data_IF_710877347264
#
_entry.id   IF_710877347264
#
_cell.length_a   1.000
_cell.length_b   1.000
_cell.length_c   1.000
_cell.angle_alpha   90.00
_cell.angle_beta   90.00
_cell.angle_gamma   90.00
#
_symmetry.space_group_name_H-M   'P 1'
#
loop_
_entity.id
_entity.type
_entity.pdbx_description
1 polymer ?
#
# COMPACT_ATOMS: atom_id res chain seq x y z
N UNK A 1 19.09 21.69 9.06
CA UNK A 1 17.59 20.67 8.12
C UNK A 1 16.82 21.64 7.64
N UNK A 2 17.00 21.46 6.30
CA UNK A 2 16.16 21.91 5.17
C UNK A 2 14.51 22.04 5.44
N UNK A 3 13.85 22.99 5.18
CA UNK A 3 12.22 22.53 6.21
C UNK A 3 12.03 22.53 4.87
N UNK A 4 11.16 21.21 4.78
CA UNK A 4 10.50 20.53 4.02
C UNK A 4 9.28 21.12 3.82
N UNK A 5 8.59 22.05 2.97
CA UNK A 5 7.47 22.53 3.07
C UNK A 5 6.24 21.55 2.43
N UNK A 6 5.72 21.68 4.11
CA UNK A 6 4.42 20.50 3.38
C UNK A 6 3.35 21.24 2.79
N UNK A 7 3.08 22.22 2.50
CA UNK A 7 2.69 22.87 1.39
C UNK A 7 2.86 22.75 0.14
N UNK A 8 2.01 22.29 -0.84
CA UNK A 8 2.10 22.50 -2.33
C UNK A 8 1.09 23.48 -3.22
N UNK A 9 0.72 23.63 -4.35
CA UNK A 9 -0.09 23.75 -5.34
C UNK A 9 -1.12 22.95 -4.98
N UNK A 10 -1.32 21.73 -5.14
CA UNK A 10 -2.33 20.65 -5.15
C UNK A 10 -2.76 20.74 -3.63
N UNK A 11 -2.20 20.98 -2.38
CA UNK A 11 -3.09 21.18 -1.24
C UNK A 11 -3.81 22.18 -1.32
N UNK A 12 -3.46 23.27 -2.01
CA UNK A 12 -3.67 24.54 -2.24
C UNK A 12 -5.11 24.01 -2.51
N UNK A 13 -5.75 23.94 -4.19
CA UNK A 13 -6.71 22.85 -4.37
C UNK A 13 -7.68 22.45 -3.69
N UNK A 14 -6.89 21.59 -2.31
CA UNK A 14 -7.81 20.73 -1.71
C UNK A 14 -7.84 22.12 -1.00
N UNK A 15 -7.49 22.88 -0.05
CA UNK A 15 -7.76 24.10 1.03
C UNK A 15 -9.26 24.28 0.36
N UNK A 16 -9.08 25.10 -1.02
CA UNK A 16 -9.92 26.14 -1.29
C UNK A 16 -11.33 24.72 -1.53
N UNK A 17 -11.23 23.20 -2.23
CA UNK A 17 -12.19 22.81 -1.81
C UNK A 17 -12.77 22.51 -1.02
N UNK A 18 -11.78 22.81 0.36
CA UNK A 18 -12.49 22.14 1.42
C UNK A 18 -13.29 24.00 2.15
N UNK A 19 -12.96 25.01 1.88
CA UNK A 19 -12.80 26.30 1.53
C UNK A 19 -14.28 26.56 1.28
N UNK A 20 -14.85 25.85 0.03
CA UNK A 20 -15.88 26.06 -0.42
C UNK A 20 -16.96 25.02 0.07
N UNK A 21 -16.69 23.54 0.23
CA UNK A 21 -17.69 22.49 1.07
C UNK A 21 -17.95 23.38 2.26
N UNK A 22 -17.49 24.09 3.09
CA UNK A 22 -17.72 24.79 4.62
C UNK A 22 -18.50 25.68 3.86
N UNK A 23 -18.34 26.76 2.93
CA UNK A 23 -19.15 28.00 3.21
C UNK A 23 -20.46 27.59 2.32
N UNK A 24 -21.06 26.99 1.53
CA UNK A 24 -21.72 26.25 0.25
C UNK A 24 -22.47 25.55 0.53
N UNK A 25 -23.10 25.61 2.00
CA UNK A 25 -24.24 24.59 2.05
C UNK A 25 -25.38 24.98 1.14
N UNK A 26 -25.54 25.94 0.45
CA UNK A 26 -26.56 25.50 0.01
C UNK A 26 -26.64 24.81 -2.13
N UNK A 27 -25.71 24.38 -2.12
CA UNK A 27 -25.06 23.39 -3.34
C UNK A 27 -25.61 21.90 -3.46
N UNK A 28 -26.66 21.62 -2.40
CA UNK A 28 -27.29 20.50 -2.15
C UNK A 28 -26.87 19.43 -2.13
N UNK A 29 -27.45 18.23 -1.30
CA UNK A 29 -26.71 17.57 -0.89
C UNK A 29 -26.13 16.59 -1.42
N UNK A 30 -26.84 15.76 -2.88
CA UNK A 30 -26.01 15.51 -3.71
C UNK A 30 -24.26 15.72 -4.39
N UNK A 31 -24.25 16.80 -4.77
CA UNK A 31 -23.05 17.66 -4.48
C UNK A 31 -22.26 17.73 -3.47
N UNK A 32 -22.35 18.06 -2.35
CA UNK A 32 -21.76 18.21 -1.30
C UNK A 32 -21.49 16.62 -0.70
N UNK A 33 -22.02 15.73 -1.03
CA UNK A 33 -21.73 14.42 -1.02
C UNK A 33 -20.55 14.29 -2.17
N UNK A 34 -20.69 14.23 -2.67
CA UNK A 34 -19.70 13.89 -4.52
C UNK A 34 -18.28 14.44 -4.36
N UNK A 35 -18.64 16.18 -3.26
CA UNK A 35 -17.29 16.34 -3.03
C UNK A 35 -16.78 16.05 -2.09
N UNK A 36 -17.44 15.63 -0.71
CA UNK A 36 -17.39 15.75 0.76
C UNK A 36 -16.24 13.71 0.16
N UNK A 37 -16.69 13.07 -0.72
CA UNK A 37 -16.30 12.31 -1.26
C UNK A 37 -15.22 11.95 -2.00
N UNK A 38 -14.85 12.88 -2.79
CA UNK A 38 -13.69 13.60 -3.58
C UNK A 38 -12.36 13.96 -2.86
N UNK A 39 -13.13 15.14 -1.55
CA UNK A 39 -11.87 15.41 -1.21
C UNK A 39 -11.74 14.03 0.27
N UNK A 40 -12.37 13.66 0.85
CA UNK A 40 -11.96 12.49 1.75
C UNK A 40 -11.12 11.31 0.38
N UNK A 41 -11.40 10.98 -0.69
CA UNK A 41 -10.56 9.74 -0.87
C UNK A 41 -9.34 10.66 -1.59
N UNK A 42 -9.18 11.82 -1.69
CA UNK A 42 -8.03 12.58 -1.88
C UNK A 42 -6.83 12.99 -0.79
N UNK A 43 -7.49 13.25 0.49
CA UNK A 43 -6.94 12.98 1.71
C UNK A 43 -6.90 11.89 1.95
N UNK A 44 -7.24 10.71 1.94
CA UNK A 44 -6.99 9.52 2.51
C UNK A 44 -6.32 8.22 1.60
N UNK A 45 -5.93 8.69 0.18
CA UNK A 45 -5.06 8.21 -0.85
C UNK A 45 -4.75 9.04 -1.77
N UNK A 46 -3.70 9.96 -1.27
CA UNK A 46 -2.98 11.19 -2.30
C UNK A 46 -2.63 10.73 -3.80
N UNK A 47 -3.92 10.73 -4.73
CA UNK A 47 -3.67 10.93 -5.94
C UNK A 47 -3.46 11.73 -6.86
N UNK A 48 -3.08 12.87 -6.01
CA UNK A 48 -3.05 14.40 -6.64
C UNK A 48 -1.54 14.42 -6.49
N UNK A 49 -0.30 13.03 -6.86
CA UNK A 49 0.91 12.83 -7.20
C UNK A 49 0.89 13.02 -8.69
N UNK A 50 -0.55 12.43 -9.19
CA UNK A 50 -0.77 11.85 -10.45
C UNK A 50 -0.82 13.24 -11.62
N UNK A 51 -1.12 12.94 -12.96
CA UNK A 51 -1.78 13.89 -13.62
C UNK A 51 -2.56 14.95 -12.85
N UNK A 52 -2.35 16.51 -13.26
CA UNK A 52 -3.86 17.24 -13.33
C UNK A 52 -4.93 16.79 -13.83
N UNK A 53 -4.84 16.24 -14.58
CA UNK A 53 -5.56 15.76 -16.18
C UNK A 53 -6.73 14.91 -14.91
N UNK A 54 -6.66 14.01 -14.30
CA UNK A 54 -7.39 12.98 -13.76
C UNK A 54 -8.08 13.49 -12.34
N UNK A 55 -7.29 14.87 -11.63
CA UNK A 55 -7.87 15.75 -10.54
C UNK A 55 -8.98 16.22 -11.75
N UNK A 56 -8.79 17.34 -12.29
CA UNK A 56 -9.68 18.19 -13.47
C UNK A 56 -11.00 17.17 -13.84
N UNK A 57 -10.48 15.72 -14.11
CA UNK A 57 -11.51 15.07 -14.70
C UNK A 57 -12.72 14.95 -14.03
N UNK A 58 -12.04 14.33 -12.58
CA UNK A 58 -12.85 14.01 -11.18
C UNK A 58 -13.60 15.11 -11.03
N UNK A 59 -13.04 16.58 -10.86
CA UNK A 59 -13.56 17.45 -10.44
C UNK A 59 -14.95 17.83 -11.77
N UNK A 60 -14.40 17.99 -13.18
CA UNK A 60 -15.24 18.26 -13.68
C UNK A 60 -16.91 17.13 -13.38
N UNK A 61 -16.48 15.77 -13.27
CA UNK A 61 -17.72 15.18 -13.46
C UNK A 61 -18.66 15.60 -11.97
N UNK A 62 -18.67 16.45 -11.14
CA UNK A 62 -19.74 16.84 -10.34
C UNK A 62 -20.14 18.46 -10.80
N UNK A 63 -21.42 18.21 -11.20
CA UNK A 63 -21.83 19.59 -11.88
C UNK A 63 -22.82 20.39 -10.21
N UNK A 64 -23.00 21.54 -10.33
CA UNK A 64 -23.10 22.67 -9.36
C UNK A 64 -24.25 23.03 -10.40
N UNK A 65 -25.66 22.63 -9.94
CA UNK A 65 -27.10 22.99 -10.37
C UNK A 65 -27.12 24.63 -10.42
N UNK A 66 -27.00 24.87 -8.80
CA UNK A 66 -27.18 26.29 -8.85
C UNK A 66 -26.47 27.28 -9.27
N UNK A 67 -25.13 27.13 -9.74
CA UNK A 67 -24.21 28.20 -10.22
C UNK A 67 -24.25 28.25 -11.79
N UNK A 68 -24.78 26.91 -12.66
CA UNK A 68 -24.74 26.26 -13.79
C UNK A 68 -23.22 25.96 -14.06
N UNK A 69 -22.94 25.38 -13.83
CA UNK A 69 -21.13 25.23 -13.31
C UNK A 69 -20.57 24.16 -12.42
N UNK A 70 -19.32 23.37 -13.98
CA UNK A 70 -19.02 22.06 -13.16
C UNK A 70 -18.33 23.09 -11.74
N UNK A 71 -17.77 21.99 -10.84
CA UNK A 71 -17.02 22.26 -9.30
C UNK A 71 -16.03 22.71 -9.81
N UNK A 72 -15.03 22.18 -10.90
CA UNK A 72 -13.81 22.77 -11.71
C UNK A 72 -14.05 24.14 -11.89
N UNK A 73 -14.58 24.48 -12.45
CA UNK A 73 -15.12 25.93 -12.81
C UNK A 73 -15.56 26.74 -11.91
N UNK A 74 -16.20 26.32 -10.92
CA UNK A 74 -16.56 27.13 -9.22
C UNK A 74 -15.09 27.10 -8.70
N UNK A 75 -14.08 26.24 -8.73
CA UNK A 75 -13.12 25.97 -7.81
C UNK A 75 -12.10 26.96 -8.46
N UNK A 76 -11.88 26.74 -10.03
CA UNK A 76 -11.27 27.58 -10.87
C UNK A 76 -11.26 28.87 -10.08
N UNK A 77 -12.68 29.40 -10.08
CA UNK A 77 -12.54 31.08 -10.17
C UNK A 77 -12.39 31.37 -9.09
N UNK A 78 -12.75 30.79 -7.57
CA UNK A 78 -12.27 31.10 -6.48
C UNK A 78 -10.99 31.16 -6.13
N UNK A 79 -10.07 29.91 -7.15
CA UNK A 79 -8.62 30.28 -6.70
C UNK A 79 -8.07 31.52 -7.53
N UNK A 80 -8.43 31.91 -8.79
CA UNK A 80 -7.51 32.86 -9.47
C UNK A 80 -8.49 34.45 -8.68
N UNK A 81 -9.49 34.53 -7.94
CA UNK A 81 -9.65 35.88 -7.46
C UNK A 81 -8.94 35.64 -5.74
N UNK A 82 -8.27 33.99 -5.14
CA UNK A 82 -7.33 34.21 -3.75
C UNK A 82 -6.02 34.69 -4.25
N UNK A 83 -5.76 34.32 -5.25
CA UNK A 83 -4.45 34.63 -6.26
C UNK A 83 -3.76 35.56 -7.09
N UNK A 84 -4.42 36.55 -6.93
CA UNK A 84 -3.89 37.86 -7.14
C UNK A 84 -3.07 38.72 -7.04
N UNK A 85 -3.08 38.75 -5.12
CA UNK A 85 -2.07 38.95 -4.19
C UNK A 85 -1.48 38.24 -3.42
N UNK A 86 -0.63 38.47 -2.89
CA UNK A 86 0.21 37.86 -1.64
C UNK A 86 -0.73 38.49 -0.56
N UNK A 87 -1.39 39.47 -0.22
CA UNK A 87 -2.35 39.80 0.72
C UNK A 87 -3.55 38.99 0.19
N UNK A 88 -4.27 38.67 -0.41
CA UNK A 88 -5.43 37.84 -0.63
C UNK A 88 -5.38 36.24 -0.36
N UNK A 89 -3.83 36.08 -0.69
CA UNK A 89 -3.44 34.18 0.11
C UNK A 89 -3.55 34.38 1.33
N UNK A 90 -2.64 35.43 2.22
CA UNK A 90 -3.03 35.88 3.29
C UNK A 90 -4.48 36.01 4.20
N UNK A 91 -5.26 36.84 3.16
CA UNK A 91 -6.63 36.96 3.86
C UNK A 91 -7.46 35.76 3.66
N UNK A 92 -7.05 34.54 2.79
CA UNK A 92 -7.75 33.21 2.54
C UNK A 92 -6.88 32.76 3.86
N UNK A 93 -5.65 32.35 3.98
CA UNK A 93 -5.22 31.77 5.25
C UNK A 93 -5.68 32.13 6.36
N UNK A 94 -6.31 33.18 6.53
CA UNK A 94 -6.88 33.62 8.09
C UNK A 94 -8.29 33.79 8.05
N UNK A 95 -9.14 33.35 6.82
CA UNK A 95 -10.52 33.07 7.13
C UNK A 95 -10.49 31.17 7.27
N UNK A 96 -9.87 30.73 6.44
CA UNK A 96 -9.50 29.19 7.00
C UNK A 96 -9.27 29.09 8.58
N UNK A 97 -8.84 29.54 9.41
CA UNK A 97 -8.57 29.78 10.93
C UNK A 97 -10.08 30.12 11.58
N UNK A 98 -10.94 30.79 11.01
CA UNK A 98 -12.48 30.91 11.44
C UNK A 98 -13.25 29.77 11.18
N UNK A 99 -12.78 28.60 10.36
CA UNK A 99 -13.63 27.51 10.10
C UNK A 99 -13.39 26.49 10.78
N UNK A 100 -12.05 26.45 12.02
CA UNK A 100 -12.15 25.75 12.42
C UNK A 100 -12.04 26.26 14.21
N UNK A 101 -12.68 27.45 14.44
CA UNK A 101 -13.21 28.01 15.64
C UNK A 101 -14.17 27.38 16.21
N UNK A 102 -14.10 26.75 18.04
CA UNK A 102 -14.90 26.09 18.42
C UNK A 102 -16.33 27.19 18.32
N UNK A 103 -16.33 28.45 18.68
CA UNK A 103 -17.36 29.15 18.38
C UNK A 103 -17.75 29.50 17.10
N UNK A 104 -19.36 29.83 16.48
CA UNK A 104 -19.82 29.77 15.33
C UNK A 104 -20.10 31.10 15.23
N UNK A 105 -19.72 31.37 14.12
CA UNK A 105 -20.03 32.78 13.48
C UNK A 105 -21.69 33.18 13.69
N UNK A 106 -21.74 34.47 14.53
CA UNK A 106 -22.83 35.01 14.28
C UNK A 106 -23.95 35.15 13.31
N UNK A 107 -23.40 34.86 11.99
CA UNK A 107 -23.61 35.47 10.78
C UNK A 107 -23.96 34.86 9.49
N UNK A 108 -23.38 33.29 9.62
CA UNK A 108 -23.15 33.04 8.48
C UNK A 108 -23.28 31.20 8.40
N UNK A 109 -23.95 31.00 7.46
CA UNK A 109 -24.76 29.54 7.58
C UNK A 109 -23.52 28.39 6.96
N UNK A 110 -22.54 28.88 7.76
CA UNK A 110 -21.44 27.87 7.22
C UNK A 110 -20.78 27.03 8.32
N UNK A 111 -20.68 25.73 7.49
CA UNK A 111 -20.11 24.91 8.20
C UNK A 111 -19.42 24.82 8.85
N UNK A 112 -19.27 24.49 10.19
CA UNK A 112 -17.76 24.24 10.82
C UNK A 112 -17.27 23.26 11.52
N UNK A 113 -16.20 23.13 10.87
CA UNK A 113 -15.06 22.09 10.39
C UNK A 113 -14.28 21.42 12.31
N UNK A 114 -15.03 20.18 12.38
CA UNK A 114 -14.42 19.71 13.72
C UNK A 114 -13.10 19.92 13.40
N UNK A 115 -12.42 20.48 14.31
CA UNK A 115 -10.81 20.11 14.78
C UNK A 115 -9.75 18.98 14.55
N UNK A 116 -10.81 17.69 15.39
CA UNK A 116 -10.05 16.60 15.03
C UNK A 116 -10.88 15.89 14.23
N UNK A 117 -11.54 16.46 13.04
CA UNK A 117 -12.01 15.67 11.69
C UNK A 117 -10.76 15.71 11.24
N UNK A 118 -10.83 14.34 9.80
CA UNK A 118 -10.25 14.78 8.75
C UNK A 118 -9.24 15.58 7.85
N UNK A 119 -10.52 16.48 7.85
CA UNK A 119 -10.78 18.14 7.26
C UNK A 119 -10.01 19.39 8.04
N UNK A 120 -10.25 19.03 9.46
CA UNK A 120 -9.86 19.82 10.29
C UNK A 120 -8.24 19.80 10.48
N UNK A 121 -7.68 18.34 10.39
CA UNK A 121 -6.78 18.17 10.64
C UNK A 121 -5.90 18.59 9.54
N UNK A 122 -6.02 18.18 8.27
CA UNK A 122 -5.34 18.79 7.21
C UNK A 122 -5.47 20.54 7.43
N UNK A 123 -6.46 21.43 7.56
CA UNK A 123 -6.51 22.51 7.53
C UNK A 123 -5.45 22.93 8.63
N UNK A 124 -5.76 22.90 9.76
CA UNK A 124 -4.65 23.60 10.47
C UNK A 124 -2.96 22.68 9.96
N UNK A 125 -2.67 21.91 10.04
CA UNK A 125 -1.28 21.14 9.60
C UNK A 125 -0.62 22.36 8.13
N UNK A 126 -1.76 23.10 7.10
CA UNK A 126 -1.78 23.53 6.41
C UNK A 126 -1.45 25.07 6.81
N UNK A 127 -2.40 25.45 7.58
CA UNK A 127 -2.19 26.78 8.70
C UNK A 127 -0.79 26.84 8.88
N UNK A 128 -0.44 25.83 9.81
CA UNK A 128 0.97 25.94 10.52
C UNK A 128 2.14 25.73 9.44
N UNK A 129 1.90 25.28 8.32
CA UNK A 129 2.93 25.25 7.56
C UNK A 129 3.17 26.42 7.44
N UNK A 130 1.92 27.22 6.56
CA UNK A 130 2.15 28.57 5.66
C UNK A 130 2.58 29.58 7.13
N UNK A 131 2.00 29.45 8.00
CA UNK A 131 2.73 30.37 8.80
C UNK A 131 4.11 30.30 9.24
N UNK A 132 4.85 28.90 9.25
CA UNK A 132 6.20 28.67 8.95
C UNK A 132 6.96 29.46 7.78
N UNK A 133 6.08 29.84 7.09
CA UNK A 133 6.92 30.52 5.40
C UNK A 133 7.45 31.73 5.52
N UNK A 134 9.08 31.72 4.91
CA UNK A 134 9.01 33.06 4.93
C UNK A 134 8.99 33.62 3.92
N UNK A 135 9.21 34.98 3.94
CA UNK A 135 7.90 35.77 3.41
C UNK A 135 8.73 35.94 1.73
N UNK A 136 9.70 35.66 1.35
CA UNK A 136 9.67 35.33 0.01
C UNK A 136 9.45 33.66 -0.43
N UNK A 137 9.32 32.79 0.57
CA UNK A 137 8.92 31.40 -0.16
C UNK A 137 7.14 31.80 -0.16
N UNK A 138 6.24 32.22 0.61
CA UNK A 138 5.10 32.95 0.15
C UNK A 138 5.07 33.17 -1.42
N UNK A 139 5.90 34.03 -1.77
CA UNK A 139 5.82 34.88 -3.08
C UNK A 139 6.22 33.74 -4.19
N UNK A 140 6.88 32.83 -3.81
CA UNK A 140 7.39 31.36 -4.58
C UNK A 140 5.95 30.49 -4.68
N UNK A 141 5.32 30.42 -3.35
CA UNK A 141 4.07 29.39 -3.20
C UNK A 141 3.09 30.13 -4.34
N UNK A 142 2.73 31.24 -4.08
CA UNK A 142 1.79 32.03 -4.82
C UNK A 142 1.99 31.63 -6.38
N UNK A 143 3.28 31.59 -7.02
CA UNK A 143 3.37 31.92 -8.55
C UNK A 143 3.18 30.06 -8.75
N UNK A 144 3.75 28.65 -7.81
CA UNK A 144 3.23 27.60 -7.86
C UNK A 144 2.60 27.19 -8.16
N UNK A 145 1.33 27.91 -7.62
CA UNK A 145 -0.29 27.97 -7.15
C UNK A 145 -0.96 28.61 -8.80
N UNK A 146 -0.60 29.87 -9.01
CA UNK A 146 -0.75 30.23 -10.74
C UNK A 146 -0.30 29.59 -11.65
N UNK A 147 0.89 28.68 -11.50
CA UNK A 147 1.72 27.65 -12.51
C UNK A 147 0.46 26.68 -12.56
N UNK A 148 0.03 26.09 -11.67
CA UNK A 148 -0.77 25.38 -11.44
C UNK A 148 -2.18 25.19 -11.82
N UNK A 149 -2.46 26.22 -11.31
CA UNK A 149 -4.21 26.67 -11.92
C UNK A 149 -4.32 26.69 -13.45
N UNK A 150 -3.20 27.12 -14.05
CA UNK A 150 -3.19 27.34 -15.38
C UNK A 150 -2.83 25.41 -16.10
N UNK A 151 -2.28 24.96 -15.19
CA UNK A 151 -2.19 23.42 -15.85
C UNK A 151 -3.19 22.93 -15.94
N UNK A 152 -4.27 23.23 -14.65
CA UNK A 152 -5.20 22.57 -14.20
C UNK A 152 -6.62 23.05 -15.06
N UNK A 153 -6.67 24.04 -15.88
CA UNK A 153 -7.61 24.41 -16.87
C UNK A 153 -7.20 24.18 -17.99
N UNK A 154 -5.73 23.99 -18.46
CA UNK A 154 -5.28 23.19 -19.67
C UNK A 154 -5.46 21.63 -19.58
N UNK A 155 -5.86 21.15 -18.64
CA UNK A 155 -5.66 19.84 -18.59
C UNK A 155 -4.74 18.94 -18.72
N UNK A 156 -3.84 19.69 -18.75
CA UNK A 156 -2.30 19.14 -18.75
C UNK A 156 -1.68 18.01 -18.30
N UNK A 157 -1.28 16.80 -18.69
CA UNK A 157 -0.70 16.12 -18.67
C UNK A 157 0.74 16.20 -17.57
N UNK A 158 1.20 17.56 -17.30
CA UNK A 158 2.19 17.93 -16.06
C UNK A 158 2.01 17.49 -15.20
N UNK A 159 2.21 17.05 -14.45
CA UNK A 159 1.85 16.58 -13.06
C UNK A 159 2.76 17.76 -12.27
N UNK A 160 2.24 18.22 -11.09
CA UNK A 160 2.79 19.13 -10.51
C UNK A 160 4.25 18.98 -9.61
N UNK A 161 4.68 19.75 -9.92
CA UNK A 161 6.14 19.23 -8.84
C UNK A 161 5.70 18.92 -7.48
N UNK A 162 5.92 17.79 -7.26
CA UNK A 162 5.52 17.94 -6.14
C UNK A 162 6.56 18.31 -5.26
N UNK A 163 6.14 18.43 -3.68
CA UNK A 163 6.86 18.67 -2.95
C UNK A 163 7.52 17.65 -2.33
N UNK A 164 8.25 18.35 -1.33
CA UNK A 164 9.68 17.65 -0.90
C UNK A 164 9.04 16.45 0.30
N UNK A 165 7.95 16.63 0.96
CA UNK A 165 7.53 15.65 2.10
C UNK A 165 6.48 14.97 1.19
N UNK A 166 5.84 15.60 -0.02
CA UNK A 166 4.66 14.80 -0.54
C UNK A 166 5.45 13.52 -1.46
N UNK A 167 6.75 13.58 -1.43
CA UNK A 167 7.64 12.69 -2.24
C UNK A 167 8.09 11.60 -1.31
N UNK A 168 8.10 12.29 0.12
CA UNK A 168 8.61 10.88 1.50
C UNK A 168 6.89 10.06 1.19
N UNK A 169 5.87 10.91 1.66
CA UNK A 169 4.56 10.39 1.21
C UNK A 169 4.56 9.83 0.66
N UNK A 170 4.12 9.47 -0.88
CA UNK A 170 4.25 9.13 -1.93
C UNK A 170 5.73 6.96 -2.16
N UNK A 171 6.78 8.11 -1.71
CA UNK A 171 7.63 6.59 -1.32
C UNK A 171 6.88 5.42 -0.22
N UNK A 172 6.50 6.17 1.02
CA UNK A 172 5.82 5.51 1.71
C UNK A 172 4.54 4.59 1.33
N UNK A 173 3.59 5.10 0.37
CA UNK A 173 3.03 4.46 -0.46
C UNK A 173 3.24 2.92 -0.93
N UNK A 174 4.57 3.48 -1.66
CA UNK A 174 5.04 2.97 -2.42
C UNK A 174 5.95 1.45 -2.28
N UNK A 175 5.67 1.59 -1.20
CA UNK A 175 6.94 0.54 -0.33
C UNK A 175 5.91 -0.20 0.35
N UNK A 176 4.81 0.10 0.91
CA UNK A 176 3.47 -0.34 1.58
C UNK A 176 3.36 -1.17 0.53
N UNK A 177 2.77 -1.03 -0.85
CA UNK A 177 2.08 -1.82 -1.60
C UNK A 177 3.34 -2.73 -2.65
N UNK A 178 4.40 -2.39 -2.51
CA UNK A 178 5.77 -3.65 -2.66
C UNK A 178 5.15 -4.33 -1.33
N UNK A 179 5.92 -3.85 -0.28
CA UNK A 179 5.45 -4.95 0.93
C UNK A 179 4.17 -5.92 1.30
N UNK A 180 2.56 -5.47 0.64
CA UNK A 180 1.90 -6.56 0.81
C UNK A 180 1.82 -7.01 -0.36
N UNK A 181 2.68 -6.82 -1.52
CA UNK A 181 2.33 -7.88 -2.79
C UNK A 181 1.58 -7.42 -4.00
N UNK A 182 0.97 -6.02 -3.74
CA UNK A 182 -0.18 -5.50 -4.66
C UNK A 182 0.73 -4.61 -5.09
N UNK A 183 1.05 -5.82 -7.04
CA UNK A 183 0.36 -5.21 -8.11
C UNK A 183 1.70 -3.69 -8.55
N UNK A 184 2.22 -3.51 -7.35
CA UNK A 184 3.07 -2.04 -8.31
C UNK A 184 3.82 -2.47 -9.29
N UNK A 185 3.46 -2.33 -10.69
CA UNK A 185 4.50 -2.50 -11.83
C UNK A 185 5.26 -1.64 -12.02
N UNK A 186 6.44 -3.09 -12.34
CA UNK A 186 7.70 -2.74 -11.70
C UNK A 186 8.39 -1.73 -12.81
N UNK A 187 8.16 -1.22 -14.29
CA UNK A 187 8.35 0.04 -14.83
C UNK A 187 8.21 1.14 -14.22
N UNK A 188 6.70 1.26 -13.29
CA UNK A 188 6.13 2.41 -13.03
C UNK A 188 6.96 3.13 -11.86
N UNK A 189 7.45 1.82 -10.83
CA UNK A 189 8.22 1.91 -9.78
C UNK A 189 9.46 3.05 -10.01
N UNK A 190 10.41 2.02 -11.06
CA UNK A 190 11.32 2.10 -12.22
C UNK A 190 11.67 4.03 -12.21
N UNK A 191 10.64 4.20 -13.06
CA UNK A 191 10.38 6.05 -13.49
C UNK A 191 9.94 6.44 -12.11
N UNK A 192 9.26 6.38 -11.12
CA UNK A 192 9.35 6.97 -10.09
C UNK A 192 10.68 7.45 -8.82
N UNK A 193 11.48 6.25 -9.30
CA UNK A 193 12.89 6.22 -8.41
C UNK A 193 13.61 7.25 -8.94
N UNK A 194 13.92 7.08 -10.63
CA UNK A 194 14.72 7.95 -10.93
C UNK A 194 14.24 9.55 -11.07
N UNK A 195 13.00 9.37 -11.11
CA UNK A 195 12.22 10.76 -10.77
C UNK A 195 12.38 11.33 -9.40
N UNK A 196 12.86 10.28 -8.32
CA UNK A 196 12.80 11.12 -6.97
C UNK A 196 14.26 10.78 -6.60
N UNK A 197 15.42 10.25 -7.35
CA UNK A 197 16.53 10.21 -7.32
C UNK A 197 17.23 11.31 -6.84
N UNK A 198 16.53 12.60 -8.27
CA UNK A 198 17.35 14.09 -8.56
C UNK A 198 17.30 14.98 -6.86
N UNK A 199 15.70 14.70 -6.22
CA UNK A 199 15.45 15.46 -5.58
C UNK A 199 15.67 14.93 -4.10
N UNK A 200 15.68 13.43 -4.13
CA UNK A 200 16.23 13.03 -2.42
C UNK A 200 17.51 11.88 -2.77
N UNK A 201 18.15 12.34 -3.23
CA UNK A 201 19.37 11.97 -2.92
C UNK A 201 19.85 11.07 -2.05
N UNK A 202 19.44 11.70 -0.65
CA UNK A 202 20.06 11.44 0.89
C UNK A 202 18.86 10.64 1.34
N UNK A 203 17.73 10.51 0.90
CA UNK A 203 16.30 9.82 1.68
C UNK A 203 17.00 8.32 1.87
N UNK A 204 17.00 7.87 3.06
CA UNK A 204 16.52 6.48 3.38
C UNK A 204 15.85 5.40 2.80
N UNK A 205 14.45 5.95 3.37
CA UNK A 205 13.60 5.57 2.23
C UNK A 205 13.48 5.54 0.73
N UNK A 206 13.96 6.13 0.63
CA UNK A 206 13.98 6.07 -1.08
C UNK A 206 15.07 4.76 -1.69
N UNK A 207 16.46 4.53 -0.77
CA UNK A 207 17.34 3.42 -0.54
C UNK A 207 16.55 2.29 -0.43
N UNK A 208 15.51 2.18 0.12
CA UNK A 208 14.87 0.80 0.88
C UNK A 208 13.92 0.48 -0.26
N UNK A 209 13.20 1.68 -1.09
CA UNK A 209 12.34 1.35 -2.17
C UNK A 209 13.03 0.74 -3.37
N UNK A 210 14.52 1.48 -3.27
CA UNK A 210 15.45 0.64 -4.29
C UNK A 210 15.73 -0.56 -4.39
N UNK A 211 16.25 -1.21 -2.86
CA UNK A 211 16.33 -2.34 -2.36
C UNK A 211 15.46 -3.09 -2.87
N UNK A 212 14.24 -2.72 -2.26
CA UNK A 212 12.54 -3.74 -2.88
C UNK A 212 12.65 -4.15 -3.98
N UNK A 213 12.93 -2.97 -4.61
CA UNK A 213 12.56 -3.10 -6.77
C UNK A 213 13.66 -4.11 -6.90
N UNK A 214 14.72 -3.41 -6.44
CA UNK A 214 16.06 -4.55 -6.96
C UNK A 214 15.95 -5.99 -6.70
N UNK A 215 15.31 -6.29 -5.57
CA UNK A 215 15.01 -7.82 -4.97
C UNK A 215 14.20 -8.35 -5.98
N UNK A 216 12.75 -7.93 -6.09
CA UNK A 216 12.28 -8.33 -7.19
C UNK A 216 12.43 -8.42 -8.48
N UNK A 217 13.93 -7.57 -9.16
CA UNK A 217 14.21 -8.72 -10.33
C UNK A 217 15.10 -8.75 -10.01
N UNK A 218 15.46 -9.40 -8.87
CA UNK A 218 16.46 -10.41 -8.56
C UNK A 218 18.44 -9.85 -9.04
N UNK A 219 18.30 -8.49 -8.61
CA UNK A 219 19.62 -8.14 -8.82
C UNK A 219 20.45 -7.94 -7.18
N UNK A 220 21.41 -8.82 -6.80
CA UNK A 220 21.69 -9.56 -5.59
C UNK A 220 22.63 -8.12 -5.73
N UNK A 221 23.56 -7.96 -6.57
CA UNK A 221 24.62 -7.18 -6.24
C UNK A 221 24.11 -5.69 -5.96
N UNK A 222 23.47 -5.08 -6.87
CA UNK A 222 23.01 -3.83 -6.45
C UNK A 222 21.86 -3.51 -5.12
N UNK A 223 20.87 -4.37 -4.89
CA UNK A 223 20.14 -4.41 -3.87
C UNK A 223 21.22 -4.66 -3.14
N UNK A 224 22.32 -5.31 -2.18
CA UNK A 224 23.35 -5.22 -1.71
C UNK A 224 23.93 -3.74 -1.01
N UNK A 225 24.10 -2.81 -2.06
CA UNK A 225 24.62 -1.81 -2.42
C UNK A 225 23.52 -0.95 -1.58
N UNK A 226 22.36 -0.83 -2.33
CA UNK A 226 21.51 -0.17 -1.85
C UNK A 226 20.87 -0.55 -0.35
N UNK A 227 20.81 -1.84 -0.22
CA UNK A 227 20.60 -1.88 1.73
C UNK A 227 21.60 -1.35 2.54
N UNK A 228 23.02 -1.25 1.92
CA UNK A 228 23.81 -0.66 3.30
C UNK A 228 24.08 0.82 3.23
N UNK A 229 23.63 1.16 2.10
CA UNK A 229 22.95 2.90 1.83
C UNK A 229 22.04 3.20 2.91
N UNK A 230 20.96 2.19 3.15
CA UNK A 230 19.97 2.58 3.74
C UNK A 230 20.23 2.73 5.39
N UNK A 231 20.76 1.33 5.49
CA UNK A 231 21.66 1.23 6.90
C UNK A 231 22.49 2.56 7.40
N UNK A 232 23.60 2.65 6.73
CA UNK A 232 24.76 3.50 6.96
C UNK A 232 23.87 4.97 6.93
N UNK A 233 22.79 5.87 6.26
CA UNK A 233 21.61 6.70 6.71
C UNK A 233 21.10 6.63 7.59
N UNK A 234 20.42 5.86 8.19
CA UNK A 234 19.60 4.80 9.54
C UNK A 234 20.39 5.08 10.96
N UNK A 235 22.01 4.68 10.28
CA UNK A 235 22.92 4.67 11.70
C UNK A 235 23.32 5.71 12.00
N UNK A 236 22.94 7.08 11.48
CA UNK A 236 22.94 8.24 12.34
C UNK A 236 21.94 8.37 13.57
N UNK A 237 20.54 7.33 13.36
CA UNK A 237 19.45 8.02 14.05
C UNK A 237 19.22 6.93 15.31
N UNK A 238 20.01 5.52 14.70
CA UNK A 238 19.45 4.46 16.26
C UNK A 238 20.62 3.37 16.16
N UNK A 239 21.01 2.80 17.28
CA UNK A 239 22.14 1.93 17.40
C UNK A 239 21.43 0.86 16.95
N UNK A 240 20.04 0.01 17.12
CA UNK A 240 20.21 -1.43 17.22
C UNK A 240 19.27 -1.48 15.41
N UNK A 241 20.64 -0.87 14.65
CA UNK A 241 19.96 -1.03 13.15
C UNK A 241 20.96 -2.06 12.21
N UNK A 242 21.64 -2.50 13.10
CA UNK A 242 22.82 -3.49 12.42
C UNK A 242 21.99 -5.04 12.40
N UNK A 243 21.43 -5.81 13.52
CA UNK A 243 20.38 -6.86 13.60
C UNK A 243 19.60 -7.21 12.48
N UNK A 244 18.63 -5.72 12.10
CA UNK A 244 17.34 -5.63 11.15
C UNK A 244 18.33 -5.69 10.14
N UNK A 245 19.77 -4.78 9.78
CA UNK A 245 20.40 -5.15 8.69
C UNK A 245 20.83 -6.43 8.32
N UNK A 246 21.20 -6.89 8.90
CA UNK A 246 21.70 -8.62 8.42
C UNK A 246 20.21 -9.48 8.65
N UNK A 247 19.14 -9.45 9.10
CA UNK A 247 17.99 -9.67 8.66
C UNK A 247 17.67 -9.58 7.57
N UNK A 248 17.25 -8.45 6.47
CA UNK A 248 16.96 -7.80 5.53
C UNK A 248 17.95 -8.70 4.34
N UNK A 249 19.19 -8.72 4.62
CA UNK A 249 20.54 -9.20 3.78
C UNK A 249 20.03 -10.55 3.95
N UNK A 250 20.16 -11.65 4.58
CA UNK A 250 19.28 -12.83 4.83
C UNK A 250 18.29 -12.85 3.87
N UNK A 251 16.98 -12.31 4.24
CA UNK A 251 15.47 -12.50 3.92
C UNK A 251 15.58 -12.59 2.09
N UNK A 252 16.99 -11.43 1.79
CA UNK A 252 16.71 -11.14 0.20
C UNK A 252 17.69 -12.58 -0.61
N UNK A 253 18.85 -12.91 0.65
CA UNK A 253 19.29 -13.90 0.34
C UNK A 253 18.76 -15.36 0.17
N UNK A 254 17.75 -15.35 1.00
CA UNK A 254 16.44 -16.83 0.68
C UNK A 254 16.32 -16.87 -0.18
N UNK A 255 15.42 -15.71 -0.67
CA UNK A 255 14.67 -15.52 -1.63
C UNK A 255 15.34 -15.57 -2.85
N UNK A 256 16.22 -15.35 -3.10
CA UNK A 256 17.29 -15.12 -4.56
C UNK A 256 17.88 -16.93 -4.39
N UNK A 257 17.83 -17.58 -3.49
CA UNK A 257 18.21 -18.98 -3.71
C UNK A 257 19.38 -19.68 -3.17
N UNK A 258 20.34 -18.16 -2.28
CA UNK A 258 21.37 -18.14 -1.86
C UNK A 258 21.69 -18.84 -0.39
N UNK A 259 21.24 -20.20 -0.20
CA UNK A 259 20.97 -20.46 0.73
C UNK A 259 21.97 -20.85 2.02
N UNK A 260 23.19 -20.99 1.62
CA UNK A 260 24.52 -20.92 2.69
C UNK A 260 24.66 -18.86 3.04
N UNK A 261 24.76 -18.63 2.09
CA UNK A 261 24.91 -16.97 2.73
C UNK A 261 24.15 -16.50 3.42
N UNK A 262 22.76 -17.03 3.02
CA UNK A 262 21.71 -16.50 3.99
C UNK A 262 21.86 -16.97 5.49
N UNK A 263 22.24 -18.81 5.83
CA UNK A 263 22.67 -18.99 6.82
C UNK A 263 24.06 -17.87 7.45
N UNK A 264 24.70 -18.32 6.96
CA UNK A 264 25.80 -17.44 7.53
C UNK A 264 25.33 -15.65 8.12
N UNK A 265 24.58 -15.26 7.56
CA UNK A 265 24.19 -13.78 7.61
C UNK A 265 23.13 -13.97 8.67
N UNK A 266 22.06 -15.01 9.10
CA UNK A 266 21.41 -14.98 9.93
C UNK A 266 21.54 -15.91 11.63
N UNK A 267 22.89 -16.40 11.27
CA UNK A 267 23.62 -16.87 12.45
C UNK A 267 24.20 -15.83 13.26
N UNK A 268 24.74 -14.90 12.26
CA UNK A 268 25.40 -13.53 12.20
C UNK A 268 24.35 -12.95 13.32
N UNK A 269 23.15 -12.48 12.61
CA UNK A 269 21.99 -11.60 13.13
C UNK A 269 21.76 -11.90 14.38
N UNK A 270 21.58 -13.39 14.42
CA UNK A 270 21.33 -14.61 15.93
C UNK A 270 22.40 -13.82 16.78
N UNK A 271 23.53 -13.82 16.71
CA UNK A 271 24.66 -13.56 17.93
C UNK A 271 24.40 -11.86 18.44
N UNK A 272 24.26 -11.14 17.32
CA UNK A 272 24.35 -9.63 17.39
C UNK A 272 22.64 -9.36 18.49
N UNK A 273 21.64 -9.97 17.76
CA UNK A 273 20.09 -9.72 18.00
C UNK A 273 20.63 -10.26 19.64
N UNK A 274 21.02 -11.42 20.25
CA UNK A 274 21.38 -11.59 20.97
C UNK A 274 22.01 -10.55 22.82
N UNK A 275 23.47 -10.60 21.97
CA UNK A 275 24.52 -9.33 22.83
C UNK A 275 23.35 -8.16 22.86
N UNK A 276 22.44 -7.26 21.90
CA UNK A 276 21.07 -6.44 22.40
C UNK A 276 20.23 -6.85 22.90
N UNK A 277 20.05 -8.35 23.40
CA UNK A 277 19.20 -8.95 24.25
C UNK A 277 17.18 -8.55 23.25
N UNK A 278 17.17 -8.40 21.95
CA UNK A 278 16.17 -7.88 21.05
C UNK A 278 15.63 -9.41 20.87
N UNK A 279 14.64 -9.59 21.71
CA UNK A 279 13.88 -10.68 21.80
C UNK A 279 12.88 -10.52 20.17
N UNK A 280 12.43 -9.24 20.05
CA UNK A 280 11.55 -9.16 18.90
C UNK A 280 12.21 -9.28 17.68
N UNK A 281 13.54 -9.13 17.67
CA UNK A 281 14.42 -9.24 16.36
C UNK A 281 14.50 -10.99 16.34
N UNK A 282 14.83 -11.71 17.59
CA UNK A 282 15.36 -13.14 17.51
C UNK A 282 14.23 -14.10 17.14
N UNK A 283 12.72 -13.17 17.07
CA UNK A 283 11.62 -13.89 16.75
C UNK A 283 11.64 -13.75 15.37
N UNK A 284 11.66 -12.66 14.50
CA UNK A 284 12.27 -12.49 13.49
C UNK A 284 12.93 -13.67 12.55
N UNK A 285 14.10 -13.41 13.56
CA UNK A 285 15.33 -14.31 13.03
C UNK A 285 14.81 -15.89 12.59
N UNK A 286 14.59 -16.22 14.00
CA UNK A 286 13.71 -17.83 13.85
C UNK A 286 12.92 -18.16 12.93
N UNK A 287 11.62 -16.92 11.91
CA UNK A 287 10.77 -17.38 11.15
C UNK A 287 12.18 -17.44 10.01
N UNK A 288 12.41 -16.56 9.90
CA UNK A 288 13.62 -16.59 9.11
C UNK A 288 14.78 -17.86 8.30
N UNK A 289 15.03 -18.53 9.32
CA UNK A 289 15.67 -19.69 9.74
C UNK A 289 14.64 -21.09 9.27
N UNK A 290 13.42 -20.81 10.20
CA UNK A 290 12.18 -21.97 9.85
C UNK A 290 12.09 -21.86 7.70
N UNK A 291 12.06 -21.04 7.23
CA UNK A 291 12.07 -20.87 6.04
C UNK A 291 13.03 -20.96 4.98
N UNK A 292 14.69 -20.71 5.68
CA UNK A 292 15.94 -21.61 5.27
C UNK A 292 15.48 -23.51 5.29
N UNK A 293 15.65 -23.67 6.13
CA UNK A 293 14.79 -25.18 6.43
C UNK A 293 14.26 -25.64 5.48
N UNK A 294 12.80 -25.23 5.08
CA UNK A 294 11.83 -25.41 4.17
C UNK A 294 12.83 -25.35 2.52
N UNK A 295 13.41 -24.19 2.93
CA UNK A 295 13.62 -24.07 1.24
C UNK A 295 14.49 -25.09 1.07
N UNK A 296 15.95 -25.48 2.25
CA UNK A 296 16.60 -26.67 1.93
C UNK A 296 15.60 -27.69 1.42
N UNK A 297 15.08 -28.43 2.27
CA UNK A 297 14.42 -29.36 2.38
C UNK A 297 13.21 -29.28 0.85
N UNK A 298 12.95 -27.89 0.18
CA UNK A 298 12.53 -28.33 -1.06
C UNK A 298 13.69 -28.22 -2.71
N UNK A 299 15.14 -28.01 -2.08
CA UNK A 299 15.83 -28.58 -2.98
C UNK A 299 16.36 -29.80 -2.74
N UNK A 300 16.35 -30.49 -1.58
CA UNK A 300 17.51 -31.51 -1.77
C UNK A 300 16.18 -32.64 -1.00
N UNK A 301 15.17 -32.38 -0.87
CA UNK A 301 14.11 -33.51 -0.70
C UNK A 301 14.39 -34.78 0.31
N UNK A 302 15.65 -34.23 1.63
CA UNK A 302 16.31 -34.94 2.04
C UNK A 302 15.23 -35.22 3.41
N UNK A 303 14.65 -36.31 4.24
CA UNK A 303 13.88 -36.76 5.26
C UNK A 303 14.48 -35.98 6.56
N UNK A 304 15.92 -35.64 6.86
CA UNK A 304 16.20 -35.17 7.73
C UNK A 304 15.80 -33.56 7.39
N UNK A 305 16.02 -33.20 6.98
CA UNK A 305 16.08 -31.49 6.72
C UNK A 305 14.51 -31.09 6.53
N UNK A 306 13.53 -31.77 6.37
CA UNK A 306 11.78 -31.97 6.82
C UNK A 306 11.38 -32.02 8.47
N UNK A 307 12.45 -32.98 8.99
CA UNK A 307 12.31 -33.09 10.32
C UNK A 307 12.88 -31.46 11.23
N UNK A 308 14.09 -31.36 11.08
CA UNK A 308 15.13 -30.25 11.37
C UNK A 308 13.96 -28.83 11.44
N UNK A 309 13.13 -28.50 10.35
CA UNK A 309 12.11 -27.60 9.42
C UNK A 309 10.52 -27.85 10.74
N UNK A 310 10.57 -28.80 10.56
CA UNK A 310 9.46 -29.10 11.30
C UNK A 310 9.57 -28.84 13.40
N UNK A 311 10.54 -29.52 13.58
CA UNK A 311 10.83 -28.46 15.00
C UNK A 311 11.09 -27.44 14.89
N UNK A 312 11.67 -26.85 13.78
CA UNK A 312 11.84 -25.36 14.04
C UNK A 312 10.72 -24.43 13.85
N UNK A 313 9.56 -24.51 13.01
CA UNK A 313 8.47 -24.32 13.14
C UNK A 313 7.64 -24.15 14.26
N UNK A 314 7.61 -26.01 14.63
CA UNK A 314 6.81 -25.76 16.03
C UNK A 314 7.44 -24.86 16.68
N UNK A 315 8.65 -24.83 17.54
CA UNK A 315 9.46 -23.65 18.18
C UNK A 315 9.04 -22.28 17.96
N UNK A 316 8.86 -21.73 16.23
CA UNK A 316 8.38 -20.23 16.58
C UNK A 316 7.07 -20.03 16.67
N UNK A 317 5.98 -21.24 16.29
CA UNK A 317 4.73 -21.10 16.65
C UNK A 317 4.60 -20.83 18.10
N UNK A 318 5.24 -21.68 19.23
CA UNK A 318 5.19 -21.70 20.70
C UNK A 318 5.45 -19.99 21.26
N UNK A 319 6.88 -19.86 20.31
CA UNK A 319 7.39 -18.33 20.63
C UNK A 319 6.42 -17.14 20.67
N UNK A 320 5.94 -17.17 19.07
CA UNK A 320 4.90 -16.47 18.50
C UNK A 320 4.08 -16.40 19.14
N UNK A 321 3.10 -17.53 20.19
CA UNK A 321 1.95 -17.27 20.81
C UNK A 321 2.74 -16.65 22.23
N UNK A 322 3.99 -17.05 22.68
CA UNK A 322 3.91 -16.49 24.10
C UNK A 322 4.53 -14.73 23.90
N UNK A 323 5.14 -14.86 22.80
CA UNK A 323 5.06 -13.02 22.13
C UNK A 323 3.50 -12.22 21.79
N UNK A 324 2.52 -13.05 21.64
CA UNK A 324 1.52 -12.21 20.65
C UNK A 324 1.19 -11.66 19.38
N UNK A 325 2.83 -12.23 18.83
CA UNK A 325 2.48 -11.95 17.23
C UNK A 325 1.77 -12.91 16.57
N UNK A 326 0.44 -12.72 16.74
CA UNK A 326 -0.11 -13.93 15.70
C UNK A 326 0.20 -13.84 14.06
N UNK A 327 0.71 -13.01 13.62
CA UNK A 327 1.19 -12.95 12.07
C UNK A 327 2.07 -13.84 11.90
N UNK A 328 3.25 -14.18 12.62
CA UNK A 328 4.18 -14.70 13.12
C UNK A 328 3.86 -16.50 12.89
N UNK A 329 2.66 -16.56 13.79
CA UNK A 329 2.29 -17.49 14.36
C UNK A 329 1.42 -18.17 12.67
N UNK A 330 0.55 -16.80 11.95
CA UNK A 330 -0.19 -17.47 11.11
C UNK A 330 1.20 -18.20 9.88
N UNK A 331 1.83 -17.09 9.40
CA UNK A 331 2.87 -17.78 8.85
C UNK A 331 3.71 -18.94 8.81
N UNK A 332 3.99 -19.45 10.70
CA UNK A 332 4.32 -20.62 10.89
C UNK A 332 3.37 -22.20 10.76
N UNK A 333 2.31 -21.56 10.74
CA UNK A 333 1.48 -22.62 10.49
C UNK A 333 0.95 -23.03 9.01
N UNK A 334 0.94 -21.80 8.13
CA UNK A 334 1.73 -21.87 6.26
C UNK A 334 2.67 -22.39 6.10
N UNK A 335 3.80 -22.26 6.54
CA UNK A 335 4.95 -23.02 6.45
C UNK A 335 5.02 -25.06 6.61
N UNK A 336 3.93 -24.75 7.67
CA UNK A 336 3.96 -26.10 8.46
C UNK A 336 3.35 -26.99 7.34
N UNK A 337 2.30 -26.08 6.55
CA UNK A 337 1.19 -26.88 5.90
C UNK A 337 1.76 -27.45 4.33
N UNK A 338 2.57 -26.22 4.23
CA UNK A 338 3.37 -26.15 2.61
C UNK A 338 4.30 -27.48 2.99
N UNK A 339 5.19 -28.01 4.30
CA UNK A 339 6.30 -29.17 4.36
C UNK A 339 5.19 -30.36 4.04
N UNK A 340 3.88 -30.12 5.13
CA UNK A 340 2.84 -31.61 4.84
C UNK A 340 2.56 -32.04 3.65
N UNK A 341 2.09 -30.77 2.76
CA UNK A 341 1.63 -30.92 1.37
C UNK A 341 2.59 -31.65 0.62
N UNK A 342 4.08 -31.05 0.93
CA UNK A 342 4.91 -31.84 0.18
C UNK A 342 5.24 -32.82 0.34
N UNK A 343 4.30 -33.72 1.80
CA UNK A 343 4.43 -35.10 2.20
C UNK A 343 3.31 -35.90 1.95
N UNK A 344 2.51 -35.16 1.48
CA UNK A 344 0.89 -35.26 0.96
C UNK A 344 0.39 -36.05 2.29
N UNK A 345 0.51 -35.14 3.52
CA UNK A 345 -0.12 -35.15 4.95
C UNK A 345 -1.29 -34.14 4.50
N UNK A 346 -2.49 -34.96 5.29
CA UNK A 346 -3.82 -34.54 5.08
C UNK A 346 -3.79 -33.44 6.21
N UNK A 347 -2.90 -33.18 7.84
CA UNK A 347 -2.68 -32.53 8.70
C UNK A 347 -2.91 -30.84 7.76
N UNK A 348 -1.79 -30.78 6.59
CA UNK A 348 -1.92 -29.70 6.41
C UNK A 348 -3.47 -28.98 6.36
N UNK A 349 -4.05 -29.15 6.30
CA UNK A 349 -6.00 -28.60 5.80
C UNK A 349 -6.03 -28.47 7.36
N UNK A 350 -5.71 -28.89 8.21
CA UNK A 350 -5.64 -28.39 9.65
C UNK A 350 -5.29 -27.21 10.37
N UNK A 351 -3.78 -27.30 9.78
CA UNK A 351 -2.86 -26.17 9.94
C UNK A 351 -3.03 -24.64 9.04
N UNK A 352 -4.28 -24.52 7.77
CA UNK A 352 -4.79 -23.81 6.96
C UNK A 352 -5.60 -23.60 7.37
N UNK A 353 -6.39 -23.88 8.39
CA UNK A 353 -7.95 -23.61 8.84
C UNK A 353 -7.93 -22.94 10.24
N UNK A 354 -6.20 -23.65 11.16
CA UNK A 354 -5.67 -22.80 12.32
C UNK A 354 -5.55 -21.28 11.94
N UNK A 355 -4.60 -20.70 11.07
CA UNK A 355 -3.95 -19.80 10.30
C UNK A 355 -5.01 -18.94 9.79
N UNK A 356 -6.24 -19.66 9.04
CA UNK A 356 -7.82 -18.55 9.15
C UNK A 356 -8.07 -18.24 10.27
N UNK A 357 -8.58 -18.92 11.21
CA UNK A 357 -8.90 -18.78 12.59
C UNK A 357 -8.02 -17.42 13.25
N UNK A 358 -6.93 -17.92 13.25
CA UNK A 358 -6.17 -16.94 13.79
C UNK A 358 -6.09 -15.73 13.61
N UNK A 359 -5.92 -15.47 11.89
CA UNK A 359 -5.93 -14.34 11.24
C UNK A 359 -7.54 -13.66 11.22
N UNK A 360 -8.88 -14.11 11.61
CA UNK A 360 -10.19 -13.77 11.71
C UNK A 360 -9.99 -13.32 13.42
N UNK A 361 -9.53 -14.00 14.10
CA UNK A 361 -9.53 -13.51 16.01
C UNK A 361 -8.51 -12.67 16.10
N UNK A 362 -7.46 -12.27 15.13
CA UNK A 362 -6.30 -10.88 15.58
C UNK A 362 -6.68 -10.03 14.71
N UNK A 363 -7.62 -10.33 13.66
CA UNK A 363 -7.72 -8.99 12.70
C UNK A 363 -7.13 -8.50 11.96
N UNK A 364 -6.06 -9.62 11.25
CA UNK A 364 -4.84 -9.26 10.26
C UNK A 364 -5.65 -9.94 9.19
N UNK A 365 -6.30 -9.14 8.07
CA UNK A 365 -6.74 -9.65 6.88
C UNK A 365 -5.76 -9.29 5.94
N UNK A 366 -4.35 -8.85 6.02
CA UNK A 366 -3.63 -9.12 5.32
C UNK A 366 -2.78 -10.33 5.07
N UNK A 367 -3.37 -11.50 5.64
CA UNK A 367 -2.78 -12.73 5.77
C UNK A 367 -3.80 -13.41 5.22
N UNK A 368 -5.04 -13.50 4.98
CA UNK A 368 -6.04 -14.06 4.60
C UNK A 368 -6.09 -14.70 2.83
N UNK A 369 -5.88 -13.88 1.99
CA UNK A 369 -5.11 -14.49 0.78
C UNK A 369 -4.17 -15.19 0.58
N UNK A 370 -3.42 -15.34 1.29
CA UNK A 370 -2.13 -16.14 1.97
C UNK A 370 -2.63 -17.56 2.12
N UNK A 371 -3.51 -17.44 2.89
CA UNK A 371 -4.44 -18.78 3.40
C UNK A 371 -5.42 -19.33 2.53
N UNK A 372 -5.52 -18.79 1.79
CA UNK A 372 -6.59 -19.28 0.49
C UNK A 372 -5.88 -19.80 -0.66
N UNK A 373 -4.84 -19.29 -1.16
CA UNK A 373 -4.26 -19.85 -2.12
C UNK A 373 -3.35 -20.81 -1.52
N UNK A 374 -3.06 -21.02 -0.43
CA UNK A 374 -2.57 -22.54 -0.02
C UNK A 374 -3.53 -23.66 0.18
N UNK A 375 -5.37 -23.09 -0.16
CA UNK A 375 -5.96 -23.56 0.60
C UNK A 375 -6.00 -24.35 -0.81
N UNK A 376 -6.03 -23.87 -2.08
CA UNK A 376 -6.02 -23.84 -3.09
C UNK A 376 -4.95 -24.94 -3.63
N UNK A 377 -4.06 -24.01 -3.37
CA UNK A 377 -2.68 -25.39 -3.41
C UNK A 377 -2.70 -26.96 -3.03
N UNK A 378 -3.52 -26.67 -1.92
CA UNK A 378 -3.83 -28.42 -1.08
C UNK A 378 -4.46 -29.18 -1.85
N UNK A 379 -6.16 -28.52 -1.98
CA UNK A 379 -7.16 -29.14 -3.20
C UNK A 379 -6.39 -29.75 -4.18
N UNK A 380 -5.78 -28.82 -5.22
CA UNK A 380 -5.24 -28.83 -6.28
C UNK A 380 -3.84 -30.31 -6.20
N UNK A 381 -3.55 -30.47 -5.31
CA UNK A 381 -2.30 -31.72 -4.67
C UNK A 381 -3.15 -32.82 -4.63
N UNK A 382 -4.24 -32.60 -3.84
CA UNK A 382 -5.19 -34.26 -3.83
C UNK A 382 -5.88 -34.23 -4.71
N UNK A 383 -5.61 -33.44 -5.78
CA UNK A 383 -6.75 -33.92 -7.22
C UNK A 383 -8.19 -33.35 -6.93
N UNK A 384 -8.39 -32.15 -6.75
CA UNK A 384 -9.34 -31.98 -6.60
C UNK A 384 -9.41 -30.32 -6.96
N UNK A 385 -8.95 -30.22 -8.69
CA UNK A 385 -8.97 -28.89 -9.09
C UNK A 385 -10.28 -28.14 -9.07
N UNK A 386 -11.67 -28.31 -8.88
CA UNK A 386 -12.71 -27.47 -8.66
C UNK A 386 -12.87 -26.87 -7.40
N UNK A 387 -12.37 -27.47 -6.26
CA UNK A 387 -12.35 -26.82 -5.04
C UNK A 387 -11.19 -25.83 -5.19
N UNK A 388 -10.10 -26.29 -5.80
CA UNK A 388 -8.39 -25.08 -5.68
C UNK A 388 -9.36 -24.05 -6.36
N UNK A 389 -10.16 -24.27 -7.45
CA UNK A 389 -10.89 -22.80 -8.25
C UNK A 389 -11.28 -22.10 -6.91
N UNK A 390 -12.86 -22.58 -7.07
CA UNK A 390 -13.15 -22.48 -6.17
C UNK A 390 -12.68 -21.30 -4.49
N UNK A 391 -11.91 -22.08 -4.00
CA UNK A 391 -10.88 -21.51 -3.04
C UNK A 391 -9.98 -20.20 -3.25
N UNK A 392 -9.64 -20.45 -4.78
CA UNK A 392 -8.65 -19.59 -5.13
C UNK A 392 -9.93 -18.10 -5.23
N UNK A 393 -11.02 -18.34 -5.82
CA UNK A 393 -12.65 -17.16 -6.32
C UNK A 393 -12.83 -16.76 -4.95
N UNK A 394 -12.72 -17.32 -4.10
CA UNK A 394 -13.53 -16.42 -3.36
C UNK A 394 -13.09 -15.46 -2.49
N UNK A 395 -13.79 -14.39 -2.72
CA UNK A 395 -13.80 -12.72 -2.58
C UNK A 395 -13.06 -12.33 -1.34
N UNK A 396 -12.37 -11.75 -0.87
CA UNK A 396 -11.25 -11.40 0.30
C UNK A 396 -12.67 -10.25 1.23
N UNK A 397 -13.00 -10.13 1.84
CA UNK A 397 -13.98 -9.16 2.48
C UNK A 397 -13.67 -7.43 2.73
N UNK A 398 -13.70 -7.40 1.32
CA UNK A 398 -13.95 -5.85 0.77
C UNK A 398 -14.35 -5.74 -0.63
N UNK A 399 -14.74 -7.11 -0.84
CA UNK A 399 -15.45 -6.25 -2.45
C UNK A 399 -17.19 -6.25 -2.89
N UNK A 400 -17.65 -5.16 -3.39
CA UNK A 400 -19.06 -4.65 -3.43
C UNK A 400 -20.04 -5.58 -4.55
N UNK A 401 -21.48 -6.09 -4.46
CA UNK A 401 -21.70 -7.00 -4.69
C UNK A 401 -21.61 -6.69 -6.43
N UNK A 402 -21.49 -5.90 -6.78
CA UNK A 402 -21.70 -5.23 -8.51
C UNK A 402 -20.25 -5.87 -8.85
N UNK A 403 -19.30 -5.35 -8.49
CA UNK A 403 -17.97 -6.42 -8.70
C UNK A 403 -18.53 -7.57 -9.04
N UNK A 404 -18.84 -8.38 -8.22
CA UNK A 404 -19.10 -9.79 -8.20
C UNK A 404 -19.81 -10.19 -9.03
N UNK A 405 -21.25 -9.62 -9.92
CA UNK A 405 -21.63 -10.07 -10.62
C UNK A 405 -20.68 -9.96 -12.16
N UNK A 406 -20.21 -8.67 -11.89
CA UNK A 406 -19.21 -8.12 -13.36
C UNK A 406 -18.42 -9.15 -13.19
N UNK A 407 -17.43 -9.84 -12.74
CA UNK A 407 -16.38 -10.81 -12.56
C UNK A 407 -16.53 -12.47 -13.05
N UNK A 408 -18.13 -12.61 -11.91
CA UNK A 408 -18.90 -14.08 -12.77
C UNK A 408 -18.70 -13.78 -14.57
N UNK A 409 -19.63 -12.55 -14.75
CA UNK A 409 -19.46 -12.67 -16.30
C UNK A 409 -18.07 -12.45 -17.09
N UNK A 410 -17.68 -11.98 -16.58
CA UNK A 410 -16.04 -11.62 -17.36
C UNK A 410 -15.12 -13.19 -17.51
N UNK A 411 -15.25 -14.06 -16.25
CA UNK A 411 -14.84 -14.82 -16.12
C UNK A 411 -15.51 -16.09 -17.05
N UNK A 412 -16.73 -15.99 -17.32
CA UNK A 412 -18.08 -16.84 -18.46
C UNK A 412 -17.57 -16.49 -19.44
N UNK A 413 -16.89 -15.35 -19.63
CA UNK A 413 -16.26 -14.65 -21.50
C UNK A 413 -15.18 -15.35 -21.86
N UNK A 414 -14.38 -15.38 -20.48
CA UNK A 414 -13.03 -16.00 -21.06
C UNK A 414 -12.74 -17.07 -20.79
N UNK A 415 -13.90 -18.21 -20.36
CA UNK A 415 -13.51 -19.75 -20.50
C UNK A 415 -13.94 -19.81 -21.87
N UNK A 416 -14.52 -19.64 -22.66
CA UNK A 416 -14.82 -20.09 -24.45
C UNK A 416 -13.00 -19.83 -24.73
N UNK A 417 -12.39 -19.07 -24.60
CA UNK A 417 -11.39 -18.71 -25.51
C UNK A 417 -9.97 -19.46 -24.94
N UNK A 418 -10.15 -20.07 -23.67
CA UNK A 418 -8.53 -21.01 -23.17
C UNK A 418 -8.70 -22.30 -23.20
N UNK A 419 -9.69 -22.79 -24.20
CA UNK A 419 -9.71 -24.66 -24.52
C UNK A 419 -9.12 -24.07 -25.99
N UNK A 420 -7.91 -23.97 -26.30
CA UNK A 420 -7.14 -24.54 -27.20
C UNK A 420 -5.76 -24.62 -27.59
N UNK A 421 -5.53 -25.94 -27.30
CA UNK A 421 -4.83 -27.03 -27.82
C UNK A 421 -5.07 -28.31 -26.98
N UNK A 422 -5.64 -29.51 -27.19
CA UNK A 422 -5.07 -30.89 -27.23
C UNK A 422 -3.91 -31.42 -27.45
N UNK A 423 -4.23 -33.16 -26.68
CA UNK A 423 -5.01 -34.09 -26.02
C UNK A 423 -4.02 -34.90 -25.30
N UNK A 424 -4.29 -34.67 -23.80
CA UNK A 424 -3.81 -35.80 -23.24
C UNK A 424 -4.92 -37.30 -23.14
N UNK A 425 -4.39 -38.42 -23.72
CA UNK A 425 -5.14 -39.35 -23.93
C UNK A 425 -5.49 -40.07 -22.92
N UNK A 426 -6.73 -40.82 -22.78
CA UNK A 426 -7.60 -42.04 -21.96
C UNK A 426 -7.94 -41.69 -20.85
N UNK A 427 -8.94 -40.51 -20.88
CA UNK A 427 -10.04 -40.34 -19.49
C UNK A 427 -11.29 -40.54 -19.99
N UNK A 428 -11.81 -41.95 -20.82
CA UNK A 428 -13.45 -42.10 -20.92
C UNK A 428 -13.74 -42.21 -19.71
N UNK A 429 -14.35 -40.67 -19.35
CA UNK A 429 -16.14 -41.01 -18.71
C UNK A 429 -17.16 -40.03 -19.09
N UNK A 430 -17.42 -40.34 -20.03
CA UNK A 430 -18.81 -39.92 -20.61
C UNK A 430 -19.91 -39.94 -19.74
N UNK A 431 -21.13 -38.93 -19.28
CA UNK A 431 -22.22 -38.89 -18.57
C UNK A 431 -22.95 -37.78 -19.32
N UNK A 432 -23.79 -38.54 -20.35
CA UNK A 432 -24.59 -37.66 -21.13
C UNK A 432 -26.15 -37.06 -20.61
N UNK A 433 -25.96 -37.06 -19.81
CA UNK A 433 -27.08 -36.76 -18.85
C UNK A 433 -27.44 -35.17 -18.47
N UNK A 434 -26.34 -34.18 -19.00
CA UNK A 434 -26.88 -32.75 -19.23
C UNK A 434 -27.26 -31.95 -20.22
N UNK A 435 -27.66 -32.60 -21.42
CA UNK A 435 -28.13 -32.08 -22.03
C UNK A 435 -29.40 -31.08 -22.31
N UNK A 436 -30.23 -31.86 -21.40
CA UNK A 436 -32.08 -31.26 -21.17
C UNK A 436 -32.24 -30.60 -20.37
N UNK A 437 -31.78 -29.88 -19.41
CA UNK A 437 -32.13 -28.92 -18.43
C UNK A 437 -31.69 -27.32 -18.39
N UNK A 438 -31.42 -26.82 -20.02
CA UNK A 438 -31.53 -25.15 -20.12
C UNK A 438 -32.05 -24.44 -21.32
N UNK A 439 -33.85 -24.95 -21.25
CA UNK A 439 -34.89 -23.73 -21.89
C UNK A 439 -34.73 -22.32 -20.90
#
# INVERSE_FOLDING_TARGET
MSNATYLSAAKFVLLVGIDQYARHSDWGPETLSAMAGFLAGQLSAPQWAGPWRDIAQSLDAIDIPIEQCTLLAALTRHMHEQLTSVDALHAFFDGLDTLLADEPPMAEDALLLDSDSLFGVFVRRCLLAFAQLEFHRVGTFLEECRQALDCLQERSTAAPAMSRMEMHEHIEHLIAALEDGVGASVPVVERQIRMSAARLSDSSRLQLLRFLHLVRQGECHEAESALRRFFDSSYRETRAVHQHALLYLAAMRVQLGMLDAARLALDEATHIARDCQDHHCLLFISCWHARLLVARFKHSLLPSHAQAARAALGCLIDKAAHMHCAELQIVGYLLLSDLQLAASDERAFENIVRAQALAIEHSVPKQLPACRLALAEAWLRFGCPWVSQLSAQLPLPQATENERAQRLRLLMSCQHRLCGYAPLPDCQFANPALSDLLL
#
